data_IF_409737236569
#
_entry.id   IF_409737236569
#
_cell.length_a   1.000
_cell.length_b   1.000
_cell.length_c   1.000
_cell.angle_alpha   90.00
_cell.angle_beta   90.00
_cell.angle_gamma   90.00
#
_symmetry.space_group_name_H-M   'P 1'
#
loop_
_entity.id
_entity.type
_entity.pdbx_description
1 polymer ?
#
# COMPACT_ATOMS: atom_id res chain seq x y z
N UNK A 1 -7.95 -22.67 -9.85
CA UNK A 1 -7.49 -22.59 -8.06
C UNK A 1 -8.56 -21.78 -7.57
N UNK A 2 -9.50 -22.68 -6.20
CA UNK A 2 -10.59 -22.09 -5.54
C UNK A 2 -9.91 -21.41 -4.22
N UNK A 3 -11.13 -20.06 -4.41
CA UNK A 3 -11.17 -19.74 -3.38
C UNK A 3 -11.77 -20.79 -2.57
N UNK A 4 -11.04 -21.15 -1.25
CA UNK A 4 -11.70 -22.19 -0.48
C UNK A 4 -13.07 -21.57 -0.07
N UNK A 5 -14.03 -22.43 -0.55
CA UNK A 5 -15.34 -22.02 -0.17
C UNK A 5 -15.87 -21.62 0.98
N UNK A 6 -15.89 -20.93 1.68
CA UNK A 6 -16.95 -21.06 3.16
C UNK A 6 -17.88 -21.92 2.78
N UNK A 7 -17.92 -23.07 4.06
CA UNK A 7 -19.00 -24.41 3.92
C UNK A 7 -19.45 -24.42 5.52
N UNK A 8 -20.62 -24.26 5.42
CA UNK A 8 -21.17 -24.35 6.60
C UNK A 8 -21.09 -24.81 7.79
N UNK A 9 -20.08 -24.59 8.56
CA UNK A 9 -19.42 -25.47 10.07
C UNK A 9 -20.50 -26.75 10.78
N UNK A 10 -21.89 -26.44 10.39
CA UNK A 10 -23.06 -27.11 11.00
C UNK A 10 -23.74 -28.50 9.98
N UNK A 11 -23.14 -28.65 8.86
CA UNK A 11 -24.09 -29.03 7.70
C UNK A 11 -23.60 -29.58 6.42
N UNK A 12 -22.17 -28.87 6.51
CA UNK A 12 -21.18 -28.82 5.06
C UNK A 12 -21.63 -27.76 4.07
N UNK A 13 -22.80 -27.57 3.77
CA UNK A 13 -23.32 -26.64 2.53
C UNK A 13 -22.88 -25.58 2.41
N UNK A 14 -22.43 -25.08 1.03
CA UNK A 14 -22.35 -23.82 0.36
C UNK A 14 -22.91 -22.75 0.15
N UNK A 15 -24.28 -23.17 0.24
CA UNK A 15 -25.58 -21.71 0.14
C UNK A 15 -25.63 -21.35 1.08
N UNK A 16 -25.18 -20.18 1.57
CA UNK A 16 -24.57 -19.21 2.46
C UNK A 16 -24.78 -17.61 1.78
N UNK A 17 -25.54 -17.15 3.14
CA UNK A 17 -26.16 -15.08 3.03
C UNK A 17 -25.51 -14.75 3.82
N UNK A 18 -24.86 -13.82 3.11
CA UNK A 18 -24.61 -12.39 4.55
C UNK A 18 -25.38 -11.89 5.15
N UNK A 19 -25.62 -11.82 6.55
CA UNK A 19 -26.75 -11.32 7.56
C UNK A 19 -26.59 -10.16 7.80
N UNK A 20 -24.96 -9.69 8.47
CA UNK A 20 -24.46 -8.48 8.56
C UNK A 20 -23.21 -8.14 7.91
N UNK A 21 -22.98 -7.08 7.68
CA UNK A 21 -21.93 -6.20 6.67
C UNK A 21 -20.68 -5.60 8.00
N UNK A 22 -20.93 -5.25 8.58
CA UNK A 22 -20.01 -4.66 9.76
C UNK A 22 -19.47 -5.87 10.72
N UNK A 23 -20.04 -6.82 11.34
CA UNK A 23 -19.40 -7.82 11.52
C UNK A 23 -20.13 -8.86 10.64
N UNK A 24 -19.05 -9.48 9.27
CA UNK A 24 -18.94 -10.47 8.69
C UNK A 24 -19.87 -11.37 8.95
N UNK A 25 -20.85 -11.75 8.86
CA UNK A 25 -22.06 -12.85 9.57
C UNK A 25 -22.49 -13.81 8.72
N UNK A 26 -22.49 -15.08 8.69
CA UNK A 26 -22.72 -15.52 7.60
C UNK A 26 -23.86 -16.57 7.78
N UNK A 27 -24.79 -17.13 7.40
CA UNK A 27 -26.06 -17.91 7.66
C UNK A 27 -26.38 -18.86 6.46
N UNK A 28 -26.50 -20.21 7.10
CA UNK A 28 -26.63 -21.27 6.08
C UNK A 28 -27.94 -21.44 5.62
N UNK A 29 -28.60 -21.40 4.45
CA UNK A 29 -29.71 -21.20 4.09
C UNK A 29 -30.52 -22.69 4.12
N UNK A 30 -29.55 -23.86 4.30
CA UNK A 30 -30.28 -25.29 3.74
C UNK A 30 -30.66 -25.43 5.80
N UNK A 31 -29.72 -25.46 7.05
CA UNK A 31 -30.22 -25.41 7.82
C UNK A 31 -30.45 -24.35 8.88
N UNK A 32 -29.95 -23.18 8.54
CA UNK A 32 -30.49 -21.70 8.92
C UNK A 32 -29.27 -21.44 10.08
N UNK A 33 -28.51 -21.97 10.47
CA UNK A 33 -27.02 -21.61 11.54
C UNK A 33 -25.99 -20.21 10.93
N UNK A 34 -26.38 -19.60 11.79
CA UNK A 34 -25.81 -18.50 11.68
C UNK A 34 -24.19 -18.29 12.66
N UNK A 35 -23.28 -18.02 11.97
CA UNK A 35 -22.29 -17.80 12.36
C UNK A 35 -21.02 -16.82 11.72
N UNK A 36 -19.84 -16.05 12.44
CA UNK A 36 -19.11 -15.36 11.80
C UNK A 36 -18.15 -15.92 12.17
N UNK A 37 -17.13 -16.41 10.75
CA UNK A 37 -15.79 -17.16 10.57
C UNK A 37 -15.29 -16.01 11.41
N UNK A 38 -14.45 -17.14 12.38
CA UNK A 38 -12.88 -16.14 12.86
C UNK A 38 -11.89 -16.63 11.91
N UNK A 39 -12.21 -15.23 10.81
CA UNK A 39 -11.33 -15.11 9.79
C UNK A 39 -10.17 -14.14 10.49
N UNK A 40 -8.83 -14.18 10.90
CA UNK A 40 -7.74 -13.30 11.26
C UNK A 40 -7.86 -12.22 10.50
N UNK A 41 -8.34 -11.08 11.48
CA UNK A 41 -8.78 -10.06 11.12
C UNK A 41 -8.68 -9.48 9.37
N UNK A 42 -8.97 -9.49 8.66
CA UNK A 42 -9.02 -9.47 6.97
C UNK A 42 -8.13 -7.92 6.99
N UNK A 43 -6.94 -8.11 6.32
CA UNK A 43 -6.49 -6.93 6.23
C UNK A 43 -5.84 -6.64 7.31
N UNK A 44 -4.95 -7.27 8.52
CA UNK A 44 -4.16 -6.36 9.03
C UNK A 44 -2.56 -6.71 8.60
N UNK A 45 -1.71 -5.38 8.78
CA UNK A 45 -0.62 -5.88 7.74
C UNK A 45 1.07 -5.87 9.07
N UNK A 46 1.03 -6.16 9.12
CA UNK A 46 2.06 -6.47 10.30
C UNK A 46 3.69 -5.30 10.21
N UNK A 47 3.81 -4.38 10.95
CA UNK A 47 4.71 -2.65 10.73
C UNK A 47 5.36 -2.81 12.01
N UNK A 48 6.19 -2.17 11.93
CA UNK A 48 7.48 -2.00 13.17
C UNK A 48 6.31 -0.79 14.45
N UNK A 49 5.48 -0.39 13.88
CA UNK A 49 4.25 0.34 14.66
C UNK A 49 3.33 -0.60 15.28
N UNK A 50 3.49 -1.55 14.70
CA UNK A 50 2.21 -2.79 15.01
C UNK A 50 1.86 -3.43 14.37
N UNK A 51 0.17 -3.88 14.47
CA UNK A 51 -0.54 -4.64 13.43
C UNK A 51 -1.52 -3.50 13.09
N UNK A 52 -1.22 -2.98 11.76
CA UNK A 52 -1.84 -1.78 11.04
C UNK A 52 -3.21 -2.18 10.18
N UNK A 53 -3.84 -1.96 10.04
CA UNK A 53 -5.06 -2.22 8.65
C UNK A 53 -4.55 -1.43 7.20
N UNK A 54 -4.55 -2.68 6.40
CA UNK A 54 -4.11 -2.49 4.87
C UNK A 54 -4.47 -0.98 4.25
N UNK A 55 -5.58 -0.30 4.80
CA UNK A 55 -6.39 0.92 4.34
C UNK A 55 -5.47 2.05 4.77
N UNK A 56 -5.14 1.83 6.17
CA UNK A 56 -4.05 2.91 6.70
C UNK A 56 -2.85 2.88 6.29
N UNK A 57 -2.26 1.39 5.59
CA UNK A 57 -1.13 1.37 4.92
C UNK A 57 -1.25 1.56 3.22
N UNK A 58 -2.30 2.33 2.97
CA UNK A 58 -2.51 2.33 1.80
C UNK A 58 -2.85 4.37 1.78
N UNK A 59 -3.13 4.54 2.66
CA UNK A 59 -3.33 6.25 3.17
C UNK A 59 -2.32 6.72 3.19
N UNK A 60 -0.88 5.54 4.31
CA UNK A 60 0.34 6.05 4.02
C UNK A 60 1.16 6.10 3.17
N UNK A 61 1.38 5.34 2.17
CA UNK A 61 1.82 5.69 1.21
C UNK A 61 1.16 6.10 0.20
N UNK A 62 0.13 6.60 -0.16
CA UNK A 62 -0.45 8.42 -0.73
C UNK A 62 0.09 9.80 -0.07
N UNK A 63 0.07 9.68 0.85
CA UNK A 63 0.93 10.71 1.89
C UNK A 63 2.08 10.86 1.98
N UNK A 64 3.20 9.46 1.86
CA UNK A 64 4.54 9.74 1.14
C UNK A 64 4.69 10.01 -0.11
N UNK A 65 3.35 9.51 -1.23
CA UNK A 65 3.91 9.95 -2.69
C UNK A 65 3.75 11.56 -2.30
N UNK A 66 2.71 11.78 -1.77
CA UNK A 66 2.36 13.48 -1.65
C UNK A 66 3.92 14.38 -1.13
N UNK A 67 4.11 13.63 -0.14
CA UNK A 67 5.72 14.41 0.91
C UNK A 67 6.59 14.04 -0.41
N UNK A 68 6.78 13.07 -1.31
CA UNK A 68 8.03 12.88 -2.23
C UNK A 68 7.88 13.97 -3.71
N UNK A 69 6.72 14.40 -3.83
CA UNK A 69 6.53 15.97 -4.60
C UNK A 69 6.91 16.87 -3.65
N UNK A 70 6.73 17.37 -2.24
CA UNK A 70 7.37 18.22 -1.58
C UNK A 70 8.91 18.72 -1.60
N UNK A 71 9.15 17.09 -1.31
CA UNK A 71 10.58 16.89 -1.26
C UNK A 71 11.44 17.17 -2.80
N UNK A 72 10.96 16.88 -3.60
CA UNK A 72 11.30 16.92 -5.40
C UNK A 72 11.68 18.60 -5.76
N UNK A 73 10.33 19.60 -4.81
CA UNK A 73 10.74 20.57 -5.05
C UNK A 73 11.94 21.65 -4.23
N UNK A 74 12.59 21.09 -3.08
CA UNK A 74 13.63 21.38 -2.38
C UNK A 74 14.60 20.75 -2.50
N UNK A 75 14.66 19.38 -2.60
CA UNK A 75 15.61 18.54 -2.32
C UNK A 75 15.90 17.59 -3.69
N UNK A 76 17.08 17.46 -4.42
CA UNK A 76 17.36 17.09 -5.37
C UNK A 76 17.65 15.80 -5.98
N UNK A 77 18.55 15.32 -4.43
CA UNK A 77 19.68 14.06 -4.60
C UNK A 77 18.48 12.89 -3.73
N UNK A 78 18.34 11.76 -4.64
CA UNK A 78 16.84 10.58 -4.82
C UNK A 78 17.81 9.83 -3.22
N UNK A 79 18.90 10.22 -2.74
CA UNK A 79 19.31 9.44 -1.54
C UNK A 79 18.75 10.37 -0.53
N UNK A 80 18.99 11.40 -0.75
CA UNK A 80 18.16 12.61 0.47
C UNK A 80 16.91 12.36 0.83
N UNK A 81 16.25 12.14 -0.80
CA UNK A 81 14.33 11.93 -0.68
C UNK A 81 14.13 10.67 0.16
N UNK A 82 14.67 9.37 -0.46
CA UNK A 82 14.73 7.89 0.42
C UNK A 82 14.70 8.16 1.71
N UNK A 83 16.03 8.61 2.38
CA UNK A 83 16.33 9.18 3.85
C UNK A 83 14.67 9.76 4.28
N UNK A 84 14.78 10.85 4.04
CA UNK A 84 13.65 11.83 4.19
C UNK A 84 12.26 11.02 4.66
N UNK A 85 11.74 10.38 3.86
CA UNK A 85 11.00 9.38 3.67
C UNK A 85 11.40 8.47 4.65
N UNK A 86 12.13 7.65 4.39
CA UNK A 86 12.22 6.46 5.35
C UNK A 86 12.54 7.09 6.91
N UNK A 87 13.08 8.21 7.16
CA UNK A 87 12.86 8.67 8.45
C UNK A 87 11.28 8.89 8.79
N UNK A 88 10.76 9.24 8.00
CA UNK A 88 9.08 9.85 8.51
C UNK A 88 8.02 8.68 8.48
N UNK A 89 8.12 7.81 7.69
CA UNK A 89 7.27 6.48 7.17
C UNK A 89 8.12 5.34 7.87
N UNK A 90 9.07 5.24 7.79
CA UNK A 90 9.77 4.22 7.98
C UNK A 90 8.87 2.69 9.77
N UNK A 91 8.33 3.89 10.55
CA UNK A 91 7.45 2.80 11.68
C UNK A 91 6.46 2.12 10.60
N UNK A 92 5.79 2.53 9.42
CA UNK A 92 4.73 1.62 8.54
C UNK A 92 4.92 0.92 7.15
N UNK A 93 6.20 1.85 6.62
CA UNK A 93 6.67 1.16 5.62
C UNK A 93 8.05 0.33 5.40
N UNK A 94 7.87 -0.72 4.78
CA UNK A 94 9.22 -1.45 5.09
C UNK A 94 10.30 -0.50 3.67
N UNK A 95 11.54 -0.73 3.56
CA UNK A 95 12.14 -0.03 2.81
C UNK A 95 11.98 -0.19 1.46
N UNK A 96 11.86 -1.39 1.25
CA UNK A 96 11.07 -1.41 -0.24
C UNK A 96 10.16 -0.50 -1.05
N UNK A 97 9.24 -0.40 0.49
CA UNK A 97 8.22 0.03 0.27
C UNK A 97 8.10 1.60 0.08
N UNK A 98 8.83 2.22 0.90
CA UNK A 98 9.45 3.53 0.93
C UNK A 98 10.32 3.81 -0.26
N UNK A 99 11.43 3.02 -1.03
CA UNK A 99 11.72 2.93 -2.29
C UNK A 99 10.63 2.96 -3.56
N UNK A 100 9.75 1.96 -3.65
CA UNK A 100 8.66 1.97 -4.18
C UNK A 100 8.15 3.46 -4.60
N UNK A 101 7.53 3.85 -3.20
CA UNK A 101 6.86 5.11 -3.05
C UNK A 101 7.69 6.27 -3.54
N UNK A 102 8.65 6.08 -3.51
CA UNK A 102 9.74 7.18 -4.43
C UNK A 102 9.61 7.52 -5.48
N UNK A 103 10.13 6.04 -6.15
CA UNK A 103 10.15 5.91 -7.48
C UNK A 103 8.36 6.19 -8.09
N UNK A 104 7.56 5.58 -7.97
CA UNK A 104 6.25 6.30 -8.75
C UNK A 104 6.15 7.59 -8.10
N UNK A 105 5.80 8.23 -6.79
CA UNK A 105 6.15 9.82 -6.32
C UNK A 105 7.01 10.24 -7.40
N UNK A 106 8.42 10.21 -8.06
CA UNK A 106 9.02 10.87 -8.45
C UNK A 106 8.62 10.98 -10.44
N UNK A 107 8.11 9.83 -10.70
CA UNK A 107 7.70 9.07 -11.98
C UNK A 107 6.66 10.40 -12.14
N UNK A 108 5.77 10.47 -11.29
CA UNK A 108 4.31 11.47 -11.61
C UNK A 108 4.62 12.52 -11.77
N UNK A 109 5.58 12.78 -10.81
CA UNK A 109 5.95 14.41 -10.84
C UNK A 109 7.30 15.08 -12.39
N UNK A 110 7.88 13.99 -12.42
CA UNK A 110 8.38 14.10 -13.94
C UNK A 110 7.48 14.18 -15.29
N UNK A 111 6.30 13.67 -15.16
CA UNK A 111 5.07 13.65 -15.91
C UNK A 111 4.69 15.27 -15.96
N UNK A 112 4.37 15.83 -14.39
CA UNK A 112 3.34 16.89 -14.30
C UNK A 112 4.87 18.50 -14.76
N UNK A 113 5.89 17.87 -14.63
CA UNK A 113 6.64 19.08 -15.13
C UNK A 113 7.86 18.97 -16.44
N UNK A 114 7.31 18.07 -16.89
CA UNK A 114 8.08 17.49 -18.55
C UNK A 114 7.89 18.78 -18.79
N UNK A 115 6.80 19.68 -19.25
CA UNK A 115 6.14 20.44 -20.24
C UNK A 115 6.23 21.83 -19.51
N UNK A 116 6.38 22.22 -18.27
CA UNK A 116 6.38 23.05 -17.65
C UNK A 116 7.74 23.59 -17.50
N UNK A 117 8.93 23.22 -16.88
CA UNK A 117 10.24 22.96 -16.31
C UNK A 117 11.23 21.94 -17.29
N UNK A 118 11.75 22.41 -18.50
CA UNK A 118 12.25 21.28 -19.36
C UNK A 118 13.33 21.29 -19.04
N UNK A 119 14.36 22.44 -18.09
CA UNK A 119 15.91 22.44 -17.47
C UNK A 119 15.66 21.49 -15.93
N UNK A 120 14.64 21.66 -15.57
CA UNK A 120 14.15 20.74 -13.94
C UNK A 120 13.74 18.76 -14.00
N UNK A 121 12.96 19.41 -15.39
CA UNK A 121 12.78 17.89 -16.04
C UNK A 121 14.27 17.11 -16.53
N UNK A 122 15.30 17.33 -16.99
CA UNK A 122 16.43 16.88 -17.21
C UNK A 122 17.11 16.46 -16.27
N UNK A 123 17.28 17.42 -15.33
CA UNK A 123 18.08 17.62 -14.17
C UNK A 123 17.59 16.39 -13.04
N UNK A 124 16.35 16.37 -13.04
CA UNK A 124 15.44 15.33 -12.12
C UNK A 124 15.66 13.42 -12.87
N UNK A 125 15.58 13.36 -14.16
CA UNK A 125 15.46 12.32 -14.42
C UNK A 125 17.09 11.83 -14.55
N UNK A 126 18.07 12.64 -14.92
CA UNK A 126 18.85 12.11 -14.51
C UNK A 126 20.07 11.80 -13.50
N UNK A 127 19.04 12.16 -12.25
CA UNK A 127 19.96 12.04 -10.96
C UNK A 127 18.75 10.86 -10.73
N UNK A 128 17.35 10.73 -11.04
CA UNK A 128 16.59 9.59 -10.09
C UNK A 128 16.93 8.50 -11.18
N UNK A 129 17.60 8.63 -12.34
CA UNK A 129 18.19 7.17 -13.31
C UNK A 129 19.14 6.51 -12.14
N UNK A 130 20.07 7.62 -11.75
CA UNK A 130 21.52 7.13 -10.54
C UNK A 130 20.87 6.10 -9.66
N UNK A 131 19.57 6.44 -9.33
CA UNK A 131 18.78 5.82 -7.92
C UNK A 131 17.96 4.60 -8.09
N UNK A 132 17.65 4.53 -9.43
CA UNK A 132 16.81 2.99 -10.30
C UNK A 132 17.56 1.78 -10.11
N UNK A 133 19.10 2.17 -10.69
CA UNK A 133 19.97 1.23 -10.74
C UNK A 133 20.33 0.60 -9.20
N UNK A 134 20.07 1.10 -8.25
CA UNK A 134 20.48 0.82 -6.57
C UNK A 134 18.88 -0.05 -6.29
N UNK A 135 17.90 -0.07 -6.87
CA UNK A 135 16.96 -1.12 -6.77
C UNK A 135 17.10 -2.26 -7.54
N UNK A 136 18.11 -2.55 -8.51
CA UNK A 136 17.78 -3.14 -9.65
C UNK A 136 19.44 -4.79 -9.21
N UNK A 137 19.66 -4.14 -7.92
CA UNK A 137 21.08 -4.79 -7.20
C UNK A 137 19.97 -5.92 -5.87
#
# INVERSE_FOLDING_TARGET
>A
MSIQGISCPKCGSRRISIVAAETLTFKCLDCGYVWSPNLPAQGLVSTRAGEVHWTEIKKVMEDAMSYVHELLDSDTDCNGVISRVQERFGNYLTTRDVIKVVINGVRKYLDEVRYKDVNKYSRLTAEFMKCKELYSK
#
